data_IF_076933540731
#
_entry.id   IF_076933540731
#
_cell.length_a   1.000
_cell.length_b   1.000
_cell.length_c   1.000
_cell.angle_alpha   90.00
_cell.angle_beta   90.00
_cell.angle_gamma   90.00
#
_symmetry.space_group_name_H-M   'P 1'
#
loop_
_entity.id
_entity.type
_entity.pdbx_description
1 polymer ?
#
# COMPACT_ATOMS: atom_id res chain seq x y z
N UNK A 1 -21.71 -11.47 7.16
CA UNK A 1 -20.49 -11.51 6.21
C UNK A 1 -20.59 -11.19 5.02
N UNK A 2 -19.70 -10.51 4.13
CA UNK A 2 -19.83 -10.51 2.86
C UNK A 2 -18.75 -11.23 1.74
N UNK A 3 -18.66 -12.03 1.11
CA UNK A 3 -18.19 -12.33 0.27
C UNK A 3 -18.77 -12.45 -1.52
N UNK A 4 -17.51 -12.54 -1.96
CA UNK A 4 -17.24 -12.55 -3.33
C UNK A 4 -16.98 -13.65 -4.00
N UNK A 5 -18.32 -14.10 -4.64
CA UNK A 5 -18.25 -15.82 -5.43
C UNK A 5 -18.22 -15.61 -6.69
N UNK A 6 -17.47 -16.89 -7.06
CA UNK A 6 -17.50 -16.86 -8.30
C UNK A 6 -19.07 -17.02 -9.38
N UNK A 7 -19.85 -16.34 -10.09
CA UNK A 7 -20.79 -16.71 -10.97
C UNK A 7 -20.38 -18.02 -11.41
N UNK A 8 -21.79 -18.70 -11.12
CA UNK A 8 -22.17 -20.30 -11.75
C UNK A 8 -23.27 -21.02 -11.79
N UNK A 9 -23.35 -22.08 -12.32
CA UNK A 9 -24.31 -23.04 -12.20
C UNK A 9 -25.10 -23.35 -10.51
N UNK A 10 -26.17 -23.58 -10.26
CA UNK A 10 -26.48 -24.59 -8.93
C UNK A 10 -25.70 -25.90 -8.79
N UNK A 11 -25.13 -26.14 -7.68
CA UNK A 11 -24.66 -26.83 -7.55
C UNK A 11 -25.12 -27.61 -5.91
N UNK A 12 -26.63 -28.56 -6.43
CA UNK A 12 -26.86 -29.40 -4.88
C UNK A 12 -26.31 -30.18 -3.85
N UNK A 13 -24.74 -30.79 -4.87
CA UNK A 13 -23.93 -31.52 -3.80
C UNK A 13 -22.84 -31.29 -3.01
N UNK A 14 -22.94 -29.46 -3.23
CA UNK A 14 -21.82 -28.87 -2.94
C UNK A 14 -22.32 -28.30 -1.67
N UNK A 15 -21.44 -28.16 -0.15
CA UNK A 15 -21.92 -27.12 0.87
C UNK A 15 -22.27 -25.21 0.10
N UNK A 16 -23.16 -25.34 0.68
CA UNK A 16 -23.10 -23.77 0.61
C UNK A 16 -22.85 -22.77 1.61
N UNK A 17 -23.23 -23.61 2.77
CA UNK A 17 -22.66 -22.45 4.38
C UNK A 17 -22.54 -23.72 5.00
N UNK A 18 -21.22 -23.83 5.89
CA UNK A 18 -20.94 -24.37 7.16
C UNK A 18 -20.77 -23.10 8.23
N UNK A 19 -21.43 -24.35 10.02
CA UNK A 19 -21.12 -22.58 10.56
C UNK A 19 -21.17 -23.69 12.00
N UNK A 20 -20.29 -23.55 12.93
CA UNK A 20 -20.38 -23.99 13.90
C UNK A 20 -21.53 -23.22 14.59
N UNK A 21 -22.30 -23.83 15.77
CA UNK A 21 -23.37 -23.48 16.07
C UNK A 21 -23.31 -24.20 17.60
N UNK A 22 -23.36 -23.77 19.06
CA UNK A 22 -22.89 -24.43 20.28
C UNK A 22 -22.43 -25.76 20.19
N UNK A 23 -21.16 -25.42 19.43
CA UNK A 23 -20.61 -26.85 19.34
C UNK A 23 -20.68 -28.05 18.86
N UNK A 24 -21.90 -27.77 17.74
CA UNK A 24 -22.12 -28.53 16.69
C UNK A 24 -22.02 -27.49 15.53
N UNK A 25 -21.80 -28.50 14.57
CA UNK A 25 -21.05 -28.19 12.85
C UNK A 25 -22.75 -28.26 12.06
N UNK A 26 -23.05 -27.38 11.63
CA UNK A 26 -24.44 -27.46 10.77
C UNK A 26 -23.94 -27.03 9.57
N UNK A 27 -24.25 -27.74 8.46
CA UNK A 27 -24.44 -27.53 7.48
C UNK A 27 -25.65 -27.42 6.24
N UNK A 28 -25.26 -26.31 5.23
CA UNK A 28 -26.58 -26.56 4.48
C UNK A 28 -26.40 -26.56 2.76
N UNK A 29 -26.29 -27.85 2.25
CA UNK A 29 -25.91 -27.81 1.25
C UNK A 29 -26.46 -27.61 0.08
N UNK A 30 -26.13 -27.51 -1.03
CA UNK A 30 -26.79 -26.93 -2.52
C UNK A 30 -25.88 -25.51 -2.89
N UNK A 31 -25.38 -25.22 -3.14
CA UNK A 31 -24.74 -23.74 -3.85
C UNK A 31 -25.96 -23.26 -4.87
N UNK A 32 -26.56 -22.57 -4.60
CA UNK A 32 -27.39 -21.49 -5.65
C UNK A 32 -26.97 -21.10 -6.61
N UNK A 33 -27.78 -20.93 -8.35
CA UNK A 33 -26.96 -20.87 -9.14
C UNK A 33 -27.07 -19.29 -9.26
N UNK A 34 -25.90 -18.59 -9.44
CA UNK A 34 -25.18 -17.24 -9.26
C UNK A 34 -25.00 -16.65 -10.28
N UNK A 35 -25.64 -15.57 -10.55
CA UNK A 35 -25.71 -14.86 -12.12
C UNK A 35 -24.41 -13.85 -11.78
N UNK A 36 -23.81 -13.25 -13.04
CA UNK A 36 -22.53 -11.97 -12.68
C UNK A 36 -23.17 -10.78 -13.05
N UNK A 37 -23.23 -9.32 -12.10
CA UNK A 37 -23.96 -8.38 -11.75
C UNK A 37 -24.65 -8.51 -11.13
N UNK A 38 -25.17 -9.34 -10.18
CA UNK A 38 -26.37 -8.91 -8.80
C UNK A 38 -25.53 -9.62 -7.80
N UNK A 39 -25.82 -8.58 -7.05
CA UNK A 39 -25.71 -8.86 -5.19
C UNK A 39 -26.91 -9.99 -4.87
N UNK A 40 -26.14 -11.14 -4.12
CA UNK A 40 -27.21 -11.85 -3.28
C UNK A 40 -27.21 -11.71 -1.88
N UNK A 41 -28.66 -11.36 -1.44
CA UNK A 41 -28.62 -11.01 -0.07
C UNK A 41 -29.30 -12.36 0.44
N UNK A 42 -28.39 -13.49 1.60
CA UNK A 42 -29.29 -14.64 1.90
C UNK A 42 -29.43 -14.38 3.51
N UNK A 43 -30.82 -14.32 4.30
CA UNK A 43 -30.72 -14.56 5.68
C UNK A 43 -31.02 -15.75 6.15
N UNK A 44 -29.93 -16.64 6.94
CA UNK A 44 -29.36 -17.76 7.34
C UNK A 44 -30.74 -17.47 9.08
N UNK A 45 -31.15 -18.40 8.83
CA UNK A 45 -32.22 -18.70 10.71
C UNK A 45 -31.76 -19.86 10.97
N UNK A 46 -31.18 -20.17 12.26
CA UNK A 46 -30.87 -21.25 13.08
C UNK A 46 -32.17 -21.93 14.29
N UNK A 47 -33.00 -22.88 13.74
CA UNK A 47 -33.30 -22.96 14.74
C UNK A 47 -33.43 -24.73 15.03
N UNK A 48 -32.41 -24.54 16.44
CA UNK A 48 -32.04 -25.72 16.76
C UNK A 48 -31.23 -26.29 16.11
N UNK A 49 -30.87 -27.56 15.98
CA UNK A 49 -29.26 -27.89 14.53
C UNK A 49 -30.04 -28.07 13.57
N UNK A 50 -31.06 -26.65 13.00
CA UNK A 50 -31.32 -27.05 11.53
C UNK A 50 -30.71 -25.47 11.09
N UNK A 51 -30.44 -25.56 10.11
CA UNK A 51 -29.73 -24.01 8.78
C UNK A 51 -31.30 -24.12 8.04
N UNK A 52 -32.16 -22.94 8.36
CA UNK A 52 -32.97 -22.38 7.21
C UNK A 52 -32.53 -21.37 6.82
N UNK A 53 -32.66 -21.00 5.27
CA UNK A 53 -32.23 -19.96 3.62
C UNK A 53 -33.73 -19.34 3.53
N UNK A 54 -33.53 -17.94 3.69
CA UNK A 54 -34.66 -17.50 3.35
C UNK A 54 -34.34 -17.04 1.46
N UNK A 55 -35.41 -16.65 1.03
CA UNK A 55 -35.57 -16.84 -0.25
C UNK A 55 -34.34 -15.33 -0.45
N UNK A 56 -33.58 -15.68 -1.25
CA UNK A 56 -32.43 -14.46 -1.51
C UNK A 56 -33.22 -13.37 -1.85
N UNK A 57 -32.95 -12.11 -1.43
CA UNK A 57 -32.79 -10.67 -2.02
C UNK A 57 -31.78 -10.39 -3.00
N UNK A 58 -32.18 -10.20 -4.48
CA UNK A 58 -31.55 -10.50 -5.75
C UNK A 58 -31.57 -9.00 -6.05
N UNK A 59 -30.65 -8.17 -5.97
CA UNK A 59 -30.67 -6.84 -7.06
C UNK A 59 -29.17 -6.53 -7.74
N UNK A 60 -29.91 -6.09 -9.06
CA UNK A 60 -28.72 -5.94 -9.45
C UNK A 60 -27.33 -5.16 -8.71
N UNK A 61 -26.25 -5.66 -9.69
CA UNK A 61 -25.17 -5.13 -9.05
C UNK A 61 -25.13 -3.96 -9.10
N UNK A 62 -25.38 -2.37 -8.75
CA UNK A 62 -25.59 -1.07 -8.81
C UNK A 62 -24.25 -1.06 -9.52
N UNK A 63 -23.91 -0.81 -11.27
CA UNK A 63 -22.51 -0.31 -10.96
C UNK A 63 -22.74 1.23 -10.73
N UNK A 64 -22.56 1.31 -9.59
CA UNK A 64 -21.85 2.63 -9.02
C UNK A 64 -20.95 3.32 -10.44
N UNK A 65 -21.12 4.12 -10.89
CA UNK A 65 -20.36 5.04 -11.41
C UNK A 65 -19.88 5.23 -10.43
N UNK A 66 -18.57 4.41 -10.93
CA UNK A 66 -17.15 5.35 -10.51
C UNK A 66 -17.03 6.63 -11.04
N UNK A 67 -17.74 7.40 -10.73
CA UNK A 67 -17.83 9.00 -11.60
C UNK A 67 -16.27 8.84 -11.59
N UNK A 68 -15.67 9.05 -12.87
CA UNK A 68 -14.27 8.82 -13.32
C UNK A 68 -13.30 9.65 -12.78
N UNK A 69 -13.69 9.92 -11.52
CA UNK A 69 -12.66 10.24 -10.56
C UNK A 69 -11.28 9.81 -11.10
N UNK A 70 -10.54 10.91 -11.65
CA UNK A 70 -9.46 10.56 -12.15
C UNK A 70 -8.76 9.82 -11.22
N UNK A 71 -7.82 8.70 -11.71
CA UNK A 71 -7.10 8.35 -10.58
C UNK A 71 -6.06 8.87 -10.20
N UNK A 72 -6.59 9.90 -9.12
CA UNK A 72 -5.45 10.73 -8.07
C UNK A 72 -5.03 9.68 -8.13
N UNK A 73 -3.24 10.29 -8.38
CA UNK A 73 -2.07 9.47 -7.63
C UNK A 73 -2.58 9.80 -6.79
N UNK A 74 -2.37 8.78 -5.99
CA UNK A 74 -2.24 8.49 -4.40
C UNK A 74 -1.44 9.69 -3.77
N UNK A 75 -1.69 10.91 -3.13
CA UNK A 75 -1.10 12.04 -2.79
C UNK A 75 -0.50 11.42 -1.48
N UNK A 76 0.25 11.17 -1.20
CA UNK A 76 1.36 10.47 0.23
C UNK A 76 1.74 11.68 1.16
N UNK A 77 1.10 12.00 2.43
CA UNK A 77 1.16 12.56 3.26
C UNK A 77 3.14 12.74 3.42
N UNK A 78 3.34 11.82 3.62
CA UNK A 78 4.81 11.28 3.76
C UNK A 78 5.63 10.29 2.99
N UNK A 79 6.59 10.05 2.91
CA UNK A 79 7.51 9.41 1.99
C UNK A 79 8.29 8.54 3.14
N UNK A 80 8.27 7.35 3.12
CA UNK A 80 9.17 6.28 4.05
C UNK A 80 10.50 5.81 3.33
N UNK A 81 11.73 5.45 3.89
CA UNK A 81 12.96 5.27 3.21
C UNK A 81 13.46 4.47 4.21
N UNK A 82 13.52 3.21 3.74
CA UNK A 82 14.84 2.08 4.45
C UNK A 82 15.87 1.69 3.89
N UNK A 83 17.03 1.32 4.02
CA UNK A 83 18.25 0.55 3.55
C UNK A 83 18.13 -0.83 3.07
N UNK A 84 17.42 -1.61 3.85
CA UNK A 84 16.60 -2.59 3.16
C UNK A 84 15.11 -2.61 3.51
N UNK A 85 14.37 -2.01 2.29
CA UNK A 85 13.68 -1.98 1.92
C UNK A 85 12.50 -3.66 1.24
N UNK A 86 11.51 -3.09 2.07
CA UNK A 86 10.74 -4.61 1.55
C UNK A 86 9.40 -4.01 1.25
N UNK A 87 8.92 -4.79 1.06
CA UNK A 87 7.11 -4.70 0.18
C UNK A 87 7.50 -4.13 -1.03
N UNK A 88 5.77 -3.50 -1.25
CA UNK A 88 6.05 -3.24 -2.33
C UNK A 88 6.81 -2.17 -3.13
N UNK A 89 7.55 -1.28 -2.31
CA UNK A 89 8.75 -0.10 -1.91
C UNK A 89 7.83 1.12 -2.69
N UNK A 90 6.95 1.10 -2.07
CA UNK A 90 5.86 2.58 -2.75
C UNK A 90 6.14 3.90 -1.49
N UNK A 91 6.86 3.91 -0.57
CA UNK A 91 7.18 4.61 0.35
C UNK A 91 5.85 4.90 1.28
N UNK A 92 4.99 4.25 0.93
CA UNK A 92 3.62 4.51 1.69
C UNK A 92 3.83 4.72 3.03
N UNK A 93 4.57 3.73 4.17
CA UNK A 93 4.68 3.52 4.91
C UNK A 93 5.90 2.61 5.29
N UNK A 94 6.19 2.41 6.56
CA UNK A 94 7.34 1.44 6.89
C UNK A 94 7.19 0.36 6.57
N UNK A 95 6.20 -0.38 6.13
CA UNK A 95 6.65 -1.71 5.82
C UNK A 95 6.60 -1.79 4.32
N UNK A 96 6.17 -0.86 3.33
CA UNK A 96 6.43 -0.50 2.07
C UNK A 96 7.37 0.88 1.98
N UNK A 97 8.97 1.29 2.64
CA UNK A 97 9.31 1.70 2.47
C UNK A 97 10.18 1.78 0.93
N UNK A 98 10.57 2.60 0.63
CA UNK A 98 11.76 2.61 -0.84
C UNK A 98 12.53 2.86 -0.11
N UNK A 99 13.43 1.89 -0.79
CA UNK A 99 15.36 1.85 -0.60
C UNK A 99 15.59 3.45 -1.50
N UNK A 100 17.08 3.82 -1.39
CA UNK A 100 17.60 4.69 -2.14
C UNK A 100 17.40 4.88 -3.82
N UNK A 101 17.27 4.09 -4.53
CA UNK A 101 16.68 4.01 -5.97
C UNK A 101 15.40 4.82 -5.84
N UNK A 102 14.26 4.66 -4.98
CA UNK A 102 13.24 4.85 -5.18
C UNK A 102 12.86 6.38 -4.52
N UNK A 103 14.08 6.45 -3.43
CA UNK A 103 14.11 8.02 -3.18
C UNK A 103 14.90 8.91 -4.07
N UNK A 104 15.86 8.33 -4.46
CA UNK A 104 16.42 9.05 -6.30
C UNK A 104 15.20 9.57 -7.41
N UNK A 105 14.34 8.23 -7.55
CA UNK A 105 13.87 8.42 -8.38
C UNK A 105 12.32 9.27 -8.25
N UNK A 106 12.20 9.64 -6.88
CA UNK A 106 11.36 10.71 -6.34
C UNK A 106 11.62 12.23 -6.59
N UNK A 107 12.83 12.14 -6.40
CA UNK A 107 13.76 13.51 -6.48
C UNK A 107 13.75 13.85 -7.53
N UNK A 108 13.79 12.67 -9.10
CA UNK A 108 14.13 13.20 -9.91
C UNK A 108 12.90 12.71 -10.72
N UNK A 109 12.74 12.60 -12.21
CA UNK A 109 12.08 11.57 -13.14
C UNK A 109 12.68 10.50 -14.04
N UNK A 110 14.37 11.12 -13.94
CA UNK A 110 15.33 9.39 -14.29
C UNK A 110 16.57 10.36 -14.06
N UNK A 111 17.56 8.99 -14.10
CA UNK A 111 18.99 9.60 -13.28
C UNK A 111 20.00 11.17 -13.48
N UNK A 112 19.52 11.80 -14.97
CA UNK A 112 20.05 12.80 -14.80
C UNK A 112 19.29 14.45 -15.23
N UNK A 113 17.70 13.99 -15.00
CA UNK A 113 17.05 14.67 -14.76
C UNK A 113 16.47 15.66 -13.74
N UNK A 114 16.13 17.33 -13.67
CA UNK A 114 15.66 17.41 -12.85
C UNK A 114 14.11 17.33 -12.51
N UNK A 115 13.76 18.03 -11.21
CA UNK A 115 12.05 17.20 -10.62
C UNK A 115 11.79 18.15 -11.60
N UNK A 116 10.71 17.36 -12.38
CA UNK A 116 9.40 18.11 -12.94
C UNK A 116 8.67 18.92 -11.92
N UNK A 117 7.51 19.65 -12.74
CA UNK A 117 6.63 20.11 -12.27
C UNK A 117 5.48 19.22 -11.90
N UNK A 118 5.13 17.70 -11.87
CA UNK A 118 4.26 16.61 -11.46
C UNK A 118 5.05 16.31 -10.33
N UNK A 119 6.06 16.04 -10.23
CA UNK A 119 7.27 15.74 -8.82
C UNK A 119 7.08 16.74 -7.48
N UNK A 120 7.61 18.24 -8.37
CA UNK A 120 7.57 19.08 -7.60
C UNK A 120 6.28 19.22 -6.60
N UNK A 121 5.20 18.47 -7.55
CA UNK A 121 4.02 19.04 -6.66
C UNK A 121 3.73 18.07 -5.77
N UNK A 122 3.84 16.92 -6.11
CA UNK A 122 4.13 15.92 -5.11
C UNK A 122 5.04 16.28 -4.01
N UNK A 123 5.82 16.27 -4.15
CA UNK A 123 7.06 16.61 -2.92
C UNK A 123 6.30 17.52 -2.07
N UNK A 124 5.83 18.89 -2.70
CA UNK A 124 5.69 20.45 -1.84
C UNK A 124 5.08 19.87 -0.59
N UNK A 125 5.66 20.60 0.55
CA UNK A 125 5.41 19.99 1.97
C UNK A 125 5.46 18.93 2.63
N UNK A 126 5.56 17.79 1.78
CA UNK A 126 5.93 16.57 1.96
C UNK A 126 7.16 16.49 3.51
N UNK A 127 6.87 15.41 4.21
CA UNK A 127 8.45 14.99 5.09
C UNK A 127 8.81 13.43 4.26
N UNK A 128 10.08 13.48 4.19
CA UNK A 128 10.58 11.77 3.84
C UNK A 128 11.12 11.78 5.12
N UNK A 129 10.84 10.73 5.55
CA UNK A 129 11.29 9.73 7.03
C UNK A 129 12.34 8.86 6.47
N UNK A 130 13.69 8.68 6.90
CA UNK A 130 14.48 7.75 6.63
C UNK A 130 14.54 7.59 7.62
N UNK A 131 15.00 5.55 8.28
CA UNK A 131 15.31 4.81 8.69
C UNK A 131 16.94 5.02 9.56
N UNK A 132 17.48 4.51 10.02
CA UNK A 132 19.21 4.16 10.65
C UNK A 132 19.59 3.38 9.07
N UNK A 133 20.44 3.16 8.96
CA UNK A 133 21.55 2.56 7.84
C UNK A 133 21.91 3.70 7.02
N UNK A 134 23.05 2.61 6.26
CA UNK A 134 24.09 2.94 5.23
C UNK A 134 23.18 2.89 3.92
N UNK A 135 23.20 4.46 3.45
CA UNK A 135 22.73 4.34 1.84
C UNK A 135 23.47 4.55 0.59
N UNK A 136 24.04 3.70 0.00
CA UNK A 136 24.84 3.52 -0.76
C UNK A 136 24.32 4.50 -2.20
N UNK A 137 24.72 6.03 -2.45
CA UNK A 137 24.95 6.07 -3.84
C UNK A 137 25.91 6.23 -4.49
N UNK A 138 25.99 5.11 -4.97
CA UNK A 138 27.37 4.52 -5.84
C UNK A 138 27.26 5.15 -7.07
N UNK A 139 26.38 5.83 -7.87
CA UNK A 139 26.45 6.48 -9.35
C UNK A 139 26.58 8.04 -9.09
N UNK A 140 27.84 8.28 -9.17
CA UNK A 140 28.06 9.71 -9.41
C UNK A 140 27.68 10.52 -10.18
N UNK A 141 26.81 10.48 -11.34
CA UNK A 141 26.44 11.12 -12.21
C UNK A 141 24.83 11.16 -11.76
N UNK A 142 24.20 9.93 -11.08
CA UNK A 142 22.57 10.23 -11.00
C UNK A 142 22.35 10.46 -8.95
N UNK A 143 23.32 10.51 -7.96
CA UNK A 143 23.76 10.94 -7.22
C UNK A 143 22.39 11.59 -5.93
N UNK A 144 22.25 11.83 -5.34
CA UNK A 144 21.23 12.53 -4.70
C UNK A 144 20.89 14.30 -5.09
N UNK A 145 20.14 14.21 -5.96
CA UNK A 145 20.13 15.94 -6.14
C UNK A 145 18.61 16.30 -6.10
N UNK A 146 18.39 17.39 -6.15
CA UNK A 146 17.39 18.48 -5.95
C UNK A 146 17.73 19.53 -6.77
N UNK A 147 16.89 18.80 -8.15
CA UNK A 147 17.05 19.98 -9.12
C UNK A 147 15.59 20.33 -9.67
N UNK A 148 15.29 21.60 -9.85
CA UNK A 148 14.05 22.17 -10.63
C UNK A 148 14.33 22.51 -12.04
N UNK A 149 13.27 22.33 -12.86
CA UNK A 149 13.30 22.81 -13.79
C UNK A 149 11.40 23.00 -14.10
N UNK A 150 11.01 24.52 -14.61
CA UNK A 150 9.85 24.65 -14.88
C UNK A 150 8.87 24.70 -13.89
N UNK A 151 9.35 24.64 -12.79
CA UNK A 151 8.21 25.17 -11.48
C UNK A 151 8.23 26.55 -10.93
N UNK A 152 7.86 27.37 -11.09
CA UNK A 152 8.24 28.55 -10.29
C UNK A 152 7.79 28.83 -8.83
N UNK A 153 7.25 27.48 -8.23
CA UNK A 153 7.17 28.24 -6.92
C UNK A 153 8.18 27.30 -5.91
N UNK A 154 8.41 27.95 -5.10
CA UNK A 154 9.41 27.42 -4.01
C UNK A 154 8.75 25.82 -3.29
N UNK A 155 9.60 24.99 -3.59
CA UNK A 155 9.42 23.69 -3.19
C UNK A 155 9.72 23.47 -1.67
N UNK A 156 8.79 22.84 -0.90
CA UNK A 156 9.68 23.04 0.66
C UNK A 156 9.85 20.94 1.13
N UNK A 157 10.86 20.71 1.04
CA UNK A 157 10.70 19.10 1.86
C UNK A 157 11.43 19.22 2.58
N UNK A 158 11.06 18.36 3.14
CA UNK A 158 11.84 17.85 4.94
C UNK A 158 12.06 16.46 5.17
N UNK A 159 13.65 16.30 4.84
CA UNK A 159 14.05 15.25 5.26
C UNK A 159 14.37 14.70 6.38
N UNK A 160 13.74 13.40 7.27
CA UNK A 160 13.97 13.47 8.64
C UNK A 160 14.70 12.42 9.17
N UNK A 161 15.69 12.36 9.32
CA UNK A 161 16.21 11.16 9.98
C UNK A 161 16.32 10.63 11.21
N UNK A 162 16.91 8.94 11.01
CA UNK A 162 16.88 8.56 12.68
C UNK A 162 15.77 7.56 13.28
N UNK A 163 15.39 7.11 12.25
CA UNK A 163 14.43 6.36 12.92
C UNK A 163 14.49 4.85 12.99
N UNK A 164 13.86 3.75 13.71
CA UNK A 164 13.95 2.49 13.85
C UNK A 164 14.02 1.95 12.52
N UNK A 165 15.12 1.33 11.90
CA UNK A 165 15.04 0.34 10.88
C UNK A 165 13.71 -0.97 11.22
N UNK A 166 13.30 -1.47 12.39
CA UNK A 166 12.70 -2.28 12.86
C UNK A 166 10.91 -1.50 12.87
N UNK A 167 10.83 -0.26 12.77
CA UNK A 167 9.82 0.56 12.79
C UNK A 167 8.38 -0.33 11.75
N UNK A 168 6.97 -0.23 11.80
CA UNK A 168 6.18 -1.04 10.69
C UNK A 168 4.97 0.34 10.73
N UNK A 169 4.05 -0.39 9.70
CA UNK A 169 3.15 1.06 9.08
C UNK A 169 3.56 2.36 9.29
N UNK A 170 2.97 3.23 10.07
CA UNK A 170 3.59 4.87 9.84
C UNK A 170 3.58 5.07 11.48
N UNK A 171 4.77 4.04 12.61
CA UNK A 171 4.86 4.36 12.97
C UNK A 171 5.80 5.10 13.52
N UNK A 172 6.27 6.73 13.93
CA UNK A 172 7.14 7.51 13.64
C UNK A 172 7.76 8.06 15.80
N UNK A 173 7.05 6.90 16.01
CA UNK A 173 7.21 6.89 17.83
C UNK A 173 8.82 6.70 18.24
N UNK A 174 9.40 5.96 17.20
CA UNK A 174 11.08 5.59 17.27
C UNK A 174 11.68 6.14 16.61
N UNK A 175 12.25 7.18 16.83
CA UNK A 175 13.22 8.12 16.27
C UNK A 175 14.05 8.61 17.28
N UNK A 176 15.33 8.21 16.95
CA UNK A 176 16.53 8.77 17.79
C UNK A 176 17.61 8.56 16.85
N UNK A 177 18.13 9.67 16.62
CA UNK A 177 19.37 9.79 15.40
C UNK A 177 20.74 9.73 15.90
N UNK A 178 20.91 9.35 17.41
CA UNK A 178 21.71 8.70 17.77
C UNK A 178 22.17 6.83 17.65
N UNK A 179 21.03 6.74 18.01
CA UNK A 179 21.12 5.29 17.97
C UNK A 179 20.89 4.38 16.57
N UNK A 180 19.91 5.40 16.13
CA UNK A 180 19.73 4.84 14.33
C UNK A 180 20.38 5.82 13.39
N UNK A 181 21.75 5.65 13.51
CA UNK A 181 22.29 6.94 12.31
C UNK A 181 22.26 6.35 11.02
N UNK A 182 21.89 7.51 10.58
CA UNK A 182 21.56 7.64 8.97
C UNK A 182 23.01 8.14 7.73
N UNK A 183 23.11 7.25 7.06
CA UNK A 183 24.36 7.68 6.42
C UNK A 183 24.21 7.51 4.97
N UNK A 184 24.40 8.82 4.06
CA UNK A 184 24.71 8.63 2.83
C UNK A 184 25.68 8.56 2.19
N UNK A 185 26.30 7.66 1.36
CA UNK A 185 27.50 7.20 1.21
C UNK A 185 27.97 7.20 -0.42
N UNK A 186 29.11 7.78 -1.15
CA UNK A 186 28.97 7.42 -2.29
C UNK A 186 30.22 6.43 -2.35
N UNK A 187 30.82 6.09 -1.08
CA UNK A 187 32.08 5.26 -0.71
C UNK A 187 31.17 3.81 -1.32
N UNK A 188 31.30 3.44 -2.58
CA UNK A 188 30.93 1.90 -2.95
C UNK A 188 32.30 0.54 -2.80
N UNK A 189 32.88 0.93 -1.94
CA UNK A 189 34.06 0.06 -1.57
C UNK A 189 34.10 0.34 -0.25
N UNK A 190 33.91 1.13 0.57
CA UNK A 190 34.19 1.34 1.90
C UNK A 190 35.52 1.31 2.54
N UNK A 191 36.19 1.84 1.35
CA UNK A 191 37.98 2.46 1.79
C UNK A 191 37.91 3.81 2.14
N UNK A 192 36.78 4.56 2.61
CA UNK A 192 37.02 5.91 3.13
C UNK A 192 37.12 7.19 1.73
N UNK A 193 36.81 6.81 0.64
CA UNK A 193 36.99 7.60 -0.37
C UNK A 193 36.17 7.81 -1.41
N UNK A 194 35.03 8.60 -1.40
CA UNK A 194 34.06 8.82 -2.34
C UNK A 194 34.48 9.18 -3.74
#
# INVERSE_FOLDING_TARGET
YTSIVVPGAANPNSTFVSLNYKGEDLVLPGIPAIKAGFCYEFTLKVEGSVIRLSEPIVTPWETGTINGGDATELQLDAYYVKENATGNATGMDWDNAMGVDGLRNLLRTNTNSAITTANAKKLDGKNIYVAGGTYLIADQEAGLKIEYSGYSKQVEIKVVCGYDPQSTRKDLSKRDPVRYLTTFTGDANNNGIA
#
